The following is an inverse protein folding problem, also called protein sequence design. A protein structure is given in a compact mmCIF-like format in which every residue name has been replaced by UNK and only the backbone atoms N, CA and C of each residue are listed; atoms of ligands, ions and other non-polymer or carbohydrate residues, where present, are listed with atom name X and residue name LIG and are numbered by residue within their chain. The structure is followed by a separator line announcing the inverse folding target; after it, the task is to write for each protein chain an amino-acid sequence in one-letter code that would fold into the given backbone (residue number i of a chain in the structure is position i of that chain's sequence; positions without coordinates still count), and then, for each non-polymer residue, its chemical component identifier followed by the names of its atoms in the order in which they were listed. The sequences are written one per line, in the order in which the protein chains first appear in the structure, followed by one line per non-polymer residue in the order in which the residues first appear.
data_IF_947711342909
#
_entry.id   IF_947711342909
#
_cell.length_a   1.000
_cell.length_b   1.000
_cell.length_c   1.000
_cell.angle_alpha   90.00
_cell.angle_beta   90.00
_cell.angle_gamma   90.00
#
_symmetry.space_group_name_H-M   'P 1'
#
loop_
_entity.id
_entity.type
_entity.pdbx_description
1 polymer ?
#
# COMPACT_ATOMS: atom_id res chain seq x y z
N UNK A 1 -21.50 43.53 -5.35
CA UNK A 1 -21.75 43.33 -6.67
C UNK A 1 -20.43 44.05 -7.16
N UNK A 2 -19.27 43.25 -6.87
CA UNK A 2 -18.12 43.75 -7.90
C UNK A 2 -18.12 43.76 -9.04
N UNK A 3 -18.09 45.39 -9.86
CA UNK A 3 -18.28 45.54 -11.66
C UNK A 3 -17.12 45.18 -11.97
N UNK A 4 -16.60 43.66 -12.34
CA UNK A 4 -15.48 43.57 -12.80
C UNK A 4 -15.52 44.05 -14.18
N UNK A 5 -14.35 44.53 -14.89
CA UNK A 5 -14.38 44.54 -15.82
C UNK A 5 -14.47 43.64 -17.00
N UNK A 6 -14.49 43.29 -18.31
CA UNK A 6 -14.38 42.18 -18.97
C UNK A 6 -12.76 41.32 -18.77
N UNK A 7 -11.57 42.29 -18.92
CA UNK A 7 -10.80 41.92 -18.70
C UNK A 7 -10.14 41.24 -17.56
N UNK A 8 -10.62 41.86 -15.92
CA UNK A 8 -10.19 40.96 -14.98
C UNK A 8 -11.07 39.97 -15.04
N UNK A 9 -12.55 39.97 -15.44
CA UNK A 9 -13.09 38.74 -15.33
C UNK A 9 -12.68 37.59 -16.10
N UNK A 10 -11.97 37.51 -17.71
CA UNK A 10 -11.08 36.94 -18.19
C UNK A 10 -9.72 36.76 -17.51
N UNK A 11 -9.25 37.07 -16.73
CA UNK A 11 -7.69 37.10 -15.77
C UNK A 11 -8.13 35.91 -14.61
N UNK A 12 -9.52 36.09 -14.10
CA UNK A 12 -9.68 34.97 -13.42
C UNK A 12 -9.89 33.95 -13.56
N UNK A 13 -10.88 33.72 -15.06
CA UNK A 13 -11.25 32.50 -15.59
C UNK A 13 -9.90 32.24 -15.44
N UNK A 14 -8.42 32.45 -16.66
CA UNK A 14 -7.30 31.85 -16.83
C UNK A 14 -6.80 31.29 -15.50
N UNK A 15 -6.45 32.34 -14.65
CA UNK A 15 -5.94 31.76 -13.74
C UNK A 15 -6.44 30.66 -13.15
N UNK A 16 -7.48 30.56 -12.62
CA UNK A 16 -8.88 29.21 -12.27
C UNK A 16 -8.66 28.12 -13.42
N UNK A 17 -8.52 28.39 -14.74
CA UNK A 17 -8.21 27.02 -15.88
C UNK A 17 -6.54 26.69 -15.45
N UNK A 18 -5.90 27.71 -15.24
CA UNK A 18 -4.77 27.10 -15.03
C UNK A 18 -4.06 26.22 -13.94
N UNK A 19 -4.70 26.54 -12.70
CA UNK A 19 -4.80 25.83 -11.27
C UNK A 19 -5.72 23.88 -11.74
N UNK A 20 -6.86 24.60 -12.27
CA UNK A 20 -7.40 23.31 -12.44
C UNK A 20 -6.34 22.47 -13.30
N UNK A 21 -6.02 22.82 -14.46
CA UNK A 21 -4.88 21.88 -15.40
C UNK A 21 -3.56 21.52 -14.45
N UNK A 22 -3.46 22.09 -13.55
CA UNK A 22 -2.28 22.01 -12.26
C UNK A 22 -2.70 21.20 -11.48
N UNK A 23 -4.36 20.63 -11.20
CA UNK A 23 -4.25 19.75 -10.05
C UNK A 23 -5.14 18.41 -10.72
N UNK A 24 -4.73 18.52 -11.91
CA UNK A 24 -4.54 16.80 -12.85
C UNK A 24 -3.34 16.21 -12.56
N UNK A 25 -3.83 15.75 -11.23
CA UNK A 25 -2.76 14.56 -10.65
C UNK A 25 -2.77 13.68 -11.64
N UNK A 26 -1.84 13.17 -12.00
CA UNK A 26 -0.93 12.24 -12.83
C UNK A 26 -2.44 10.73 -12.06
N UNK A 27 -3.12 10.09 -13.14
CA UNK A 27 -3.40 8.83 -12.54
C UNK A 27 -2.19 8.23 -12.31
N UNK A 28 -1.93 7.81 -11.01
CA UNK A 28 -1.05 6.38 -10.48
C UNK A 28 -1.27 5.52 -11.49
N UNK A 29 -0.50 5.17 -12.50
CA UNK A 29 -0.92 4.18 -13.62
C UNK A 29 -1.13 3.14 -12.77
N UNK A 30 -2.00 2.08 -12.44
CA UNK A 30 -2.18 1.05 -11.88
C UNK A 30 -0.97 0.33 -12.59
N UNK A 31 -0.02 -0.46 -11.84
CA UNK A 31 0.29 -1.14 -12.42
C UNK A 31 -0.59 -2.87 -12.96
N UNK A 32 -0.11 -3.62 -13.88
CA UNK A 32 -0.86 -4.73 -14.03
C UNK A 32 -0.55 -5.42 -12.80
N UNK A 33 0.07 -5.30 -12.07
CA UNK A 33 0.16 -6.16 -10.87
C UNK A 33 -0.51 -5.98 -9.64
N UNK A 34 -1.58 -4.86 -9.61
CA UNK A 34 -1.96 -4.52 -8.49
C UNK A 34 -3.42 -5.37 -8.75
N UNK A 35 -3.40 -6.94 -8.57
CA UNK A 35 -4.70 -7.63 -8.06
C UNK A 35 -5.11 -7.61 -6.89
N UNK A 36 -5.65 -6.90 -7.13
CA UNK A 36 -6.86 -6.48 -5.52
C UNK A 36 -5.82 -6.54 -4.24
N UNK A 37 -5.59 -5.74 -3.75
CA UNK A 37 -4.97 -5.61 -1.93
C UNK A 37 -5.22 -4.66 -1.57
N UNK A 38 -6.67 -4.98 -1.36
CA UNK A 38 -7.69 -4.28 -0.56
C UNK A 38 -7.44 -4.62 1.24
N UNK A 39 -6.36 -5.64 1.07
CA UNK A 39 -6.14 -6.47 2.35
C UNK A 39 -4.29 -6.18 2.96
N UNK A 40 -3.32 -6.13 1.75
CA UNK A 40 -2.53 -6.32 2.28
C UNK A 40 -1.57 -5.38 2.66
N UNK A 41 -1.89 -3.77 1.83
CA UNK A 41 -1.61 -2.83 2.27
C UNK A 41 -1.72 -1.81 3.90
N UNK A 42 -2.91 -2.35 4.26
CA UNK A 42 -3.44 -2.16 5.27
C UNK A 42 -2.78 -2.90 6.63
N UNK A 43 -2.02 -3.62 6.34
CA UNK A 43 -1.35 -4.82 7.56
C UNK A 43 -0.13 -3.97 8.53
N UNK A 44 0.22 -3.82 6.81
CA UNK A 44 2.26 -3.35 7.75
C UNK A 44 1.40 -1.59 7.97
N UNK A 45 0.70 -0.97 7.58
CA UNK A 45 0.56 0.28 8.53
C UNK A 45 0.11 0.34 9.34
N UNK A 46 -0.91 -0.75 9.32
CA UNK A 46 -1.73 -1.34 10.95
C UNK A 46 -0.33 -1.48 12.22
N UNK A 47 0.48 -2.49 11.80
CA UNK A 47 1.36 -3.22 12.33
C UNK A 47 2.36 -1.83 12.80
N UNK A 48 2.14 -1.20 12.08
CA UNK A 48 3.68 -0.01 11.68
C UNK A 48 5.33 -0.25 12.40
N UNK A 49 5.72 -1.50 12.29
CA UNK A 49 7.09 -2.18 12.37
C UNK A 49 7.57 -2.82 11.38
N UNK A 50 8.93 -2.95 11.01
CA UNK A 50 9.57 -3.52 10.12
C UNK A 50 9.91 -5.20 10.65
N UNK A 51 9.56 -6.13 9.59
CA UNK A 51 9.83 -7.63 10.15
C UNK A 51 8.92 -8.72 9.34
N UNK A 52 8.66 -9.51 10.15
CA UNK A 52 8.19 -10.29 9.08
C UNK A 52 7.23 -10.80 10.25
N UNK A 53 6.11 -11.21 9.33
CA UNK A 53 4.58 -11.44 10.30
C UNK A 53 4.01 -12.74 9.74
N UNK A 54 3.28 -13.57 10.74
CA UNK A 54 2.26 -14.82 9.53
C UNK A 54 1.12 -13.78 9.02
N UNK A 55 0.37 -14.41 7.83
CA UNK A 55 -0.26 -14.02 7.11
C UNK A 55 -1.69 -14.69 7.59
N UNK A 56 -2.55 -13.49 8.28
CA UNK A 56 -3.79 -13.74 9.05
C UNK A 56 -4.68 -14.42 7.83
N UNK A 57 -4.57 -14.48 6.59
CA UNK A 57 -5.34 -14.97 5.71
C UNK A 57 -5.02 -16.33 5.55
N UNK A 58 -3.70 -16.35 5.92
CA UNK A 58 -3.08 -18.17 5.23
C UNK A 58 -3.33 -19.43 6.65
N UNK A 59 -4.16 -20.40 6.27
CA UNK A 59 -4.89 -21.26 7.06
C UNK A 59 -3.37 -22.35 6.81
N UNK A 60 -2.76 -22.32 6.30
CA UNK A 60 -2.06 -23.16 5.66
C UNK A 60 -0.50 -22.86 6.37
N UNK A 61 -0.15 -21.61 7.10
CA UNK A 61 0.97 -21.39 7.27
C UNK A 61 1.83 -21.35 5.91
N UNK A 62 1.64 -20.89 5.12
CA UNK A 62 2.70 -21.42 3.83
C UNK A 62 3.00 -20.06 3.57
N UNK A 63 2.72 -18.91 4.39
CA UNK A 63 2.90 -17.38 3.48
C UNK A 63 2.84 -16.78 4.72
N UNK A 64 3.57 -15.36 4.07
CA UNK A 64 3.91 -14.71 5.40
C UNK A 64 4.21 -13.73 5.19
N UNK A 65 4.38 -12.51 5.70
CA UNK A 65 4.18 -11.01 5.69
C UNK A 65 5.53 -10.32 5.82
N UNK A 66 6.34 -9.47 4.74
CA UNK A 66 7.47 -8.77 4.93
C UNK A 66 6.59 -7.02 5.15
N UNK A 67 6.58 -6.57 6.20
CA UNK A 67 6.63 -5.61 6.44
C UNK A 67 8.10 -4.48 6.51
N UNK A 68 7.84 -3.32 5.27
CA UNK A 68 9.06 -2.59 5.65
C UNK A 68 8.60 -1.16 5.30
N UNK A 69 9.19 0.29 5.76
CA UNK A 69 8.87 1.14 5.60
C UNK A 69 9.84 2.02 4.51
N UNK A 70 9.09 2.70 3.92
CA UNK A 70 9.92 3.35 2.86
C UNK A 70 9.63 4.71 2.71
N UNK A 71 10.34 5.47 2.94
CA UNK A 71 10.07 7.51 3.10
C UNK A 71 8.76 7.34 3.98
N UNK A 72 8.75 6.88 5.45
CA UNK A 72 7.66 7.04 6.11
C UNK A 72 6.30 6.60 5.25
N UNK A 73 6.31 5.83 4.25
CA UNK A 73 4.89 4.75 3.71
C UNK A 73 5.64 3.73 4.12
N UNK A 74 3.97 2.62 4.51
CA UNK A 74 4.38 0.77 4.92
C UNK A 74 4.15 0.62 3.80
N UNK A 75 4.98 -0.62 3.28
CA UNK A 75 4.72 -1.82 2.92
C UNK A 75 4.53 -2.56 3.16
N UNK A 76 4.03 -3.42 2.56
CA UNK A 76 3.53 -4.61 2.68
C UNK A 76 3.90 -5.63 1.72
N UNK A 77 4.42 -6.70 1.77
CA UNK A 77 4.82 -7.74 0.69
C UNK A 77 4.39 -8.93 1.16
N UNK A 78 3.52 -9.63 0.53
CA UNK A 78 3.13 -11.14 0.76
C UNK A 78 4.43 -12.06 -0.06
N UNK A 79 4.82 -13.01 0.62
CA UNK A 79 5.79 -14.04 0.88
C UNK A 79 5.87 -15.56 0.55
N UNK A 80 6.07 -15.86 0.21
CA UNK A 80 5.68 -17.89 0.25
C UNK A 80 6.99 -18.35 1.02
N UNK A 81 6.99 -19.33 1.98
CA UNK A 81 7.58 -20.60 2.81
C UNK A 81 8.10 -21.20 1.20
N UNK A 82 9.68 -21.83 1.74
CA UNK A 82 9.76 -23.10 0.44
C UNK A 82 9.17 -23.97 0.64
N UNK A 83 8.95 -25.00 -0.25
CA UNK A 83 8.61 -25.96 0.22
C UNK A 83 8.80 -27.47 1.20
N UNK A 84 7.54 -27.50 1.93
CA UNK A 84 7.63 -28.28 2.89
C UNK A 84 8.37 -27.34 4.19
N UNK A 85 8.15 -25.78 4.77
CA UNK A 85 8.32 -24.97 5.83
C UNK A 85 7.02 -24.24 6.05
N UNK A 86 7.02 -23.85 6.99
CA UNK A 86 5.96 -23.07 7.41
C UNK A 86 6.26 -22.08 8.75
N UNK A 87 5.78 -21.07 8.26
CA UNK A 87 6.24 -19.56 8.92
C UNK A 87 5.97 -19.65 10.35
N UNK A 88 7.23 -19.50 11.33
CA UNK A 88 6.80 -19.68 13.17
C UNK A 88 6.97 -18.31 13.25
N UNK A 89 5.81 -17.90 13.81
CA UNK A 89 5.64 -16.28 14.39
C UNK A 89 6.30 -15.79 15.36
N UNK A 90 6.59 -16.86 16.73
CA UNK A 90 7.80 -16.70 17.04
C UNK A 90 9.16 -16.91 16.94
N UNK A 91 9.35 -17.00 16.05
CA UNK A 91 10.76 -17.06 15.29
C UNK A 91 11.06 -15.87 14.03
N UNK A 92 9.34 -15.66 13.59
CA UNK A 92 9.38 -14.79 12.28
C UNK A 92 10.54 -15.24 11.43
N UNK A 93 10.52 -16.50 10.81
CA UNK A 93 11.05 -17.43 10.06
C UNK A 93 10.27 -18.64 9.55
N UNK A 94 10.73 -19.43 8.08
CA UNK A 94 10.14 -20.42 7.95
C UNK A 94 10.85 -21.61 8.76
N UNK A 95 10.21 -22.73 9.02
CA UNK A 95 10.52 -23.57 9.87
C UNK A 95 10.04 -24.76 9.23
N UNK A 96 10.52 -25.90 9.07
CA UNK A 96 10.59 -27.25 8.47
C UNK A 96 9.89 -27.94 10.00
N UNK A 97 9.91 -27.54 11.51
CA UNK A 97 9.80 -27.84 12.49
C UNK A 97 8.89 -27.11 13.12
N UNK A 98 8.20 -25.70 12.17
CA UNK A 98 7.14 -25.91 13.01
C UNK A 98 5.63 -26.38 12.50
N UNK A 99 5.04 -26.76 13.56
CA UNK A 99 3.78 -27.08 13.27
C UNK A 99 3.01 -25.86 13.17
N UNK A 100 2.00 -25.83 12.06
CA UNK A 100 0.84 -24.57 12.24
C UNK A 100 -0.16 -25.05 13.07
N UNK A 101 0.08 -24.63 14.02
CA UNK A 101 -1.20 -24.50 15.19
C UNK A 101 -2.39 -24.12 14.92
N UNK A 102 -3.74 -24.65 13.92
CA UNK A 102 -4.86 -23.80 13.52
C UNK A 102 -5.67 -23.71 15.31
#
# INVERSE_FOLDING_TARGET
LVTMNSMERYIFICTMLLVIALVRGVPVGISPYDSNSENNADFCTEKAANGFFADPSDTDCTSYINCYNVNGEWKTKLLKCPTGQFFDPALSFCSSLYNCAL
#
